data_IF_831912341130
#
_entry.id   IF_831912341130
#
_cell.length_a   1.000
_cell.length_b   1.000
_cell.length_c   1.000
_cell.angle_alpha   90.00
_cell.angle_beta   90.00
_cell.angle_gamma   90.00
#
_symmetry.space_group_name_H-M   'P 1'
#
loop_
_entity.id
_entity.type
_entity.pdbx_description
1 polymer ?
#
# COMPACT_ATOMS: atom_id res chain seq x y z
N UNK A 1 -17.43 12.55 2.60
CA UNK A 1 -15.54 11.26 3.21
C UNK A 1 -15.07 12.46 4.17
N UNK A 2 -15.54 11.91 5.56
CA UNK A 2 -14.46 12.81 6.70
C UNK A 2 -13.08 12.65 6.61
N UNK A 3 -12.58 13.88 6.40
CA UNK A 3 -11.50 14.10 6.42
C UNK A 3 -11.12 14.53 8.04
N UNK A 4 -10.19 13.77 8.76
CA UNK A 4 -9.43 13.75 10.19
C UNK A 4 -7.91 14.18 9.97
N UNK A 5 -8.07 15.24 10.25
CA UNK A 5 -6.65 16.10 10.70
C UNK A 5 -6.03 15.26 11.52
N UNK A 6 -4.85 14.18 11.91
CA UNK A 6 -4.33 13.32 12.86
C UNK A 6 -3.70 14.25 13.83
N UNK A 7 -2.76 14.87 13.35
CA UNK A 7 -1.30 15.49 13.79
C UNK A 7 -1.39 17.36 13.50
N UNK A 8 -1.31 18.25 14.70
CA UNK A 8 -1.01 19.48 14.66
C UNK A 8 0.79 19.70 13.94
N UNK A 9 1.59 18.70 14.09
CA UNK A 9 2.52 19.19 13.85
C UNK A 9 2.84 18.75 12.30
N UNK A 10 2.34 17.56 11.58
CA UNK A 10 2.39 17.14 10.37
C UNK A 10 1.21 17.02 10.02
N UNK A 11 1.02 17.98 8.56
CA UNK A 11 0.02 18.37 7.95
C UNK A 11 -0.40 17.11 6.96
N UNK A 12 -1.18 15.96 7.95
CA UNK A 12 -1.79 14.82 6.90
C UNK A 12 -2.96 14.98 7.16
N UNK A 13 -3.93 14.64 6.19
CA UNK A 13 -4.70 14.40 6.11
C UNK A 13 -5.73 13.02 5.72
N UNK A 14 -6.42 11.97 6.69
CA UNK A 14 -6.64 11.20 6.46
C UNK A 14 -8.27 10.68 5.96
N UNK A 15 -8.13 10.46 5.06
CA UNK A 15 -9.49 9.91 4.59
C UNK A 15 -9.96 8.34 4.40
N UNK A 16 -11.44 8.28 4.91
CA UNK A 16 -11.67 6.50 5.02
C UNK A 16 -12.80 6.85 5.04
N UNK A 17 -13.72 5.68 5.38
CA UNK A 17 -14.58 5.30 6.49
C UNK A 17 -14.84 5.68 8.01
N UNK A 18 -15.73 6.19 8.20
CA UNK A 18 -16.15 6.69 9.75
C UNK A 18 -16.36 5.16 10.54
N UNK A 19 -16.36 5.34 11.70
CA UNK A 19 -15.96 4.30 12.75
C UNK A 19 -17.13 3.48 12.71
N UNK A 20 -18.27 3.84 12.34
CA UNK A 20 -19.94 2.92 12.44
C UNK A 20 -19.97 2.97 11.03
N UNK A 21 -19.37 3.23 10.24
CA UNK A 21 -20.04 3.09 8.79
C UNK A 21 -19.19 2.11 8.25
N UNK A 22 -19.51 1.25 7.26
CA UNK A 22 -19.12 0.28 6.28
C UNK A 22 -19.08 0.31 4.91
N UNK A 23 -18.67 -0.62 3.96
CA UNK A 23 -18.70 -0.52 2.36
C UNK A 23 -19.90 -0.61 1.82
N UNK A 24 -20.92 -1.10 2.77
CA UNK A 24 -22.43 -0.95 2.50
C UNK A 24 -23.38 -0.13 2.74
N UNK A 25 -23.11 1.08 2.98
CA UNK A 25 -23.18 1.94 3.53
C UNK A 25 -23.26 3.45 2.56
N UNK A 26 -22.31 3.38 1.66
CA UNK A 26 -21.71 3.93 1.21
C UNK A 26 -22.56 4.00 -0.58
N UNK A 27 -22.39 5.03 -0.68
CA UNK A 27 -23.18 5.15 -2.27
C UNK A 27 -22.03 4.23 -3.24
N UNK A 28 -22.60 3.16 -4.15
CA UNK A 28 -21.45 3.26 -5.12
C UNK A 28 -21.16 4.08 -6.34
N UNK A 29 -20.33 4.71 -6.22
CA UNK A 29 -19.69 5.77 -7.23
C UNK A 29 -19.00 4.96 -8.46
N UNK A 30 -19.22 5.52 -9.58
CA UNK A 30 -18.24 5.37 -10.76
C UNK A 30 -17.26 5.44 -10.59
N UNK A 31 -16.61 4.69 -11.71
CA UNK A 31 -14.89 4.89 -11.71
C UNK A 31 -14.43 6.50 -11.70
N UNK A 32 -14.86 6.61 -12.66
CA UNK A 32 -14.74 8.63 -12.61
C UNK A 32 -14.85 9.91 -11.97
N UNK A 33 -15.83 9.20 -10.82
CA UNK A 33 -15.65 10.17 -9.45
C UNK A 33 -14.64 9.92 -8.58
N UNK A 34 -14.36 8.34 -8.32
CA UNK A 34 -13.17 7.87 -7.46
C UNK A 34 -11.60 8.98 -8.36
N UNK A 35 -11.92 8.82 -9.58
CA UNK A 35 -10.67 9.49 -10.19
C UNK A 35 -10.77 11.13 -10.04
N UNK A 36 -11.49 11.64 -10.17
CA UNK A 36 -11.90 13.31 -9.76
C UNK A 36 -11.64 13.42 -8.59
N UNK A 37 -12.26 12.61 -7.48
CA UNK A 37 -11.46 12.76 -6.15
C UNK A 37 -10.16 12.73 -6.00
N UNK A 38 -9.45 12.05 -6.19
CA UNK A 38 -8.26 11.60 -6.21
C UNK A 38 -7.31 12.55 -6.57
N UNK A 39 -8.04 13.60 -7.97
CA UNK A 39 -7.43 14.51 -8.31
C UNK A 39 -7.81 15.97 -7.53
N UNK A 40 -8.63 15.85 -7.28
CA UNK A 40 -8.68 17.40 -6.10
C UNK A 40 -7.97 16.88 -5.01
N UNK A 41 -7.97 15.32 -4.49
CA UNK A 41 -6.58 15.37 -3.48
C UNK A 41 -5.50 15.68 -4.12
N UNK A 42 -4.91 15.25 -5.20
CA UNK A 42 -3.52 15.64 -5.49
C UNK A 42 -3.36 17.19 -5.32
N UNK A 43 -4.65 18.34 -5.55
CA UNK A 43 -4.18 19.69 -5.47
C UNK A 43 -4.16 20.07 -4.48
N UNK A 44 -4.43 19.26 -3.25
CA UNK A 44 -4.30 19.70 -1.92
C UNK A 44 -3.41 19.45 -0.72
N UNK A 45 -2.29 18.13 -2.02
CA UNK A 45 -1.56 18.02 -0.74
C UNK A 45 -0.42 17.67 -1.71
N UNK A 46 1.13 17.76 -1.61
CA UNK A 46 2.18 17.14 -2.01
C UNK A 46 2.55 15.53 -2.40
N UNK A 47 1.40 15.07 -1.52
CA UNK A 47 1.68 13.32 -1.51
C UNK A 47 0.48 12.70 -1.41
N UNK A 48 -0.44 12.03 -2.05
CA UNK A 48 -1.20 11.38 -1.54
C UNK A 48 -1.07 9.99 -1.87
N UNK A 49 -1.53 9.25 -0.37
CA UNK A 49 -1.03 7.80 -0.52
C UNK A 49 -2.62 7.08 -0.56
N UNK A 50 -2.66 5.98 -0.98
CA UNK A 50 -3.87 5.50 -1.02
C UNK A 50 -3.14 3.61 -0.97
N UNK A 51 -4.20 3.35 0.00
CA UNK A 51 -3.96 1.78 0.66
C UNK A 51 -5.26 1.08 -0.03
N UNK A 52 -4.90 0.63 -0.78
CA UNK A 52 -5.36 -0.02 -2.07
C UNK A 52 -6.00 -1.73 -1.64
N UNK A 53 -7.05 -1.96 -2.14
CA UNK A 53 -7.28 -3.36 -2.05
C UNK A 53 -6.55 -4.20 -2.50
N UNK A 54 -6.00 -5.55 -2.34
CA UNK A 54 -5.64 -6.74 -3.11
C UNK A 54 -6.34 -7.58 -4.52
N UNK A 55 -7.78 -6.97 -4.38
CA UNK A 55 -8.64 -6.99 -5.16
C UNK A 55 -8.68 -5.63 -6.20
N UNK A 56 -8.18 -5.58 -7.22
CA UNK A 56 -8.03 -4.13 -8.15
C UNK A 56 -8.85 -4.08 -9.03
N UNK A 57 -9.64 -5.42 -9.35
CA UNK A 57 -10.25 -5.37 -10.85
C UNK A 57 -11.78 -5.11 -10.63
N UNK A 58 -12.03 -5.40 -9.07
CA UNK A 58 -13.19 -5.69 -8.48
C UNK A 58 -13.50 -4.25 -7.73
N UNK A 59 -12.83 -3.77 -7.27
CA UNK A 59 -12.77 -2.46 -6.85
C UNK A 59 -12.18 -1.40 -7.13
N UNK A 60 -13.71 -0.74 -7.44
CA UNK A 60 -13.19 0.73 -7.87
C UNK A 60 -12.07 1.83 -7.41
N UNK A 61 -12.54 1.70 -6.37
CA UNK A 61 -11.42 3.10 -5.51
C UNK A 61 -9.62 2.49 -5.75
N UNK A 62 -10.07 1.09 -6.07
CA UNK A 62 -8.44 0.97 -6.42
C UNK A 62 -7.79 1.13 -7.44
N UNK A 63 -9.09 0.64 -8.78
CA UNK A 63 -8.75 0.98 -9.73
C UNK A 63 -8.29 2.33 -10.09
N UNK A 64 -9.45 2.98 -9.55
CA UNK A 64 -9.04 4.68 -10.15
C UNK A 64 -7.83 5.11 -9.66
N UNK A 65 -7.17 4.30 -8.53
CA UNK A 65 -5.77 4.84 -7.95
C UNK A 65 -4.92 4.79 -8.40
N UNK A 66 -4.71 2.98 -8.83
CA UNK A 66 -3.84 2.45 -9.96
C UNK A 66 -3.66 3.16 -11.33
N UNK A 67 -5.03 3.54 -11.60
CA UNK A 67 -4.94 4.63 -13.10
C UNK A 67 -3.94 5.96 -12.84
N UNK A 68 -4.05 6.60 -11.97
CA UNK A 68 -3.61 7.89 -11.53
C UNK A 68 -2.30 8.04 -11.00
N UNK A 69 -2.13 6.60 -10.17
CA UNK A 69 -0.41 6.63 -9.50
C UNK A 69 0.53 6.53 -10.17
N UNK A 70 1.66 7.95 -10.02
CA UNK A 70 2.85 7.89 -10.32
C UNK A 70 3.75 6.54 -10.40
N UNK A 71 3.50 6.21 -9.08
CA UNK A 71 4.04 4.96 -8.57
C UNK A 71 3.31 3.55 -8.00
N UNK A 72 3.36 2.51 -7.87
CA UNK A 72 2.31 1.49 -7.63
C UNK A 72 3.38 0.53 -6.37
N UNK A 73 3.34 0.75 -5.28
CA UNK A 73 4.14 0.05 -4.06
C UNK A 73 3.58 -1.01 -4.03
N UNK A 74 4.03 -3.04 -4.77
CA UNK A 74 3.63 -3.72 -4.24
C UNK A 74 4.11 -4.40 -3.51
N UNK A 75 3.58 -4.93 -2.08
CA UNK A 75 3.72 -5.87 -0.86
C UNK A 75 3.24 -6.80 -1.32
N UNK A 76 4.58 -7.89 -1.15
CA UNK A 76 4.45 -9.19 -0.56
C UNK A 76 4.72 -9.56 0.49
N UNK A 77 4.33 -10.47 1.49
CA UNK A 77 4.36 -11.04 2.03
C UNK A 77 5.53 -12.46 1.69
N UNK A 78 6.24 -12.71 2.82
CA UNK A 78 7.19 -13.82 2.60
C UNK A 78 6.39 -15.14 2.59
N UNK A 79 5.70 -15.50 2.14
CA UNK A 79 4.32 -16.76 2.30
C UNK A 79 4.42 -17.40 0.61
N UNK A 80 4.00 -17.95 0.78
CA UNK A 80 4.07 -18.96 -0.78
C UNK A 80 2.23 -18.73 -1.26
N UNK A 81 1.13 -18.27 -0.11
CA UNK A 81 -0.25 -17.83 -0.68
C UNK A 81 0.20 -16.18 -1.59
N UNK A 82 1.42 -15.54 -1.04
CA UNK A 82 1.18 -14.23 -1.17
C UNK A 82 1.93 -14.42 -3.11
N UNK A 83 3.05 -15.62 -3.01
CA UNK A 83 3.19 -15.97 -4.49
C UNK A 83 2.36 -16.35 -5.20
N UNK A 84 1.12 -16.97 -5.07
CA UNK A 84 0.27 -17.93 -5.96
C UNK A 84 -0.77 -16.30 -6.43
N UNK A 85 -1.05 -15.90 -5.11
CA UNK A 85 -2.17 -14.57 -5.41
C UNK A 85 -1.37 -13.59 -6.33
N UNK A 86 0.46 -12.99 -6.25
CA UNK A 86 0.42 -12.40 -7.36
C UNK A 86 0.93 -12.52 -8.73
N UNK A 87 0.93 -14.06 -8.59
CA UNK A 87 1.21 -14.60 -10.08
C UNK A 87 -0.20 -14.44 -10.73
N UNK A 88 -1.10 -14.77 -10.00
CA UNK A 88 -2.77 -14.34 -10.76
C UNK A 88 -3.04 -13.08 -10.81
N UNK A 89 -2.73 -12.42 -10.31
CA UNK A 89 -2.59 -10.82 -10.77
C UNK A 89 -2.07 -10.41 -12.21
N UNK A 90 -0.43 -10.57 -12.23
CA UNK A 90 0.37 -10.53 -13.09
C UNK A 90 -0.23 -10.52 -14.76
N UNK A 91 -1.14 -11.49 -15.22
CA UNK A 91 -2.36 -11.60 -15.94
C UNK A 91 -3.27 -10.05 -15.82
N UNK A 92 -3.82 -10.35 -15.01
CA UNK A 92 -4.94 -9.35 -15.13
C UNK A 92 -4.03 -7.62 -15.06
N UNK A 93 -2.80 -7.37 -14.66
CA UNK A 93 -2.08 -6.30 -14.76
C UNK A 93 -1.86 -5.88 -16.55
N UNK A 94 -1.13 -7.14 -17.08
CA UNK A 94 -1.07 -7.07 -18.41
C UNK A 94 -2.30 -6.93 -19.06
N UNK A 95 -3.35 -7.75 -18.65
CA UNK A 95 -4.57 -7.23 -19.76
C UNK A 95 -5.77 -5.57 -20.01
N UNK A 96 -4.82 -5.34 -18.64
CA UNK A 96 -5.74 -4.68 -18.28
C UNK A 96 -4.44 -3.03 -18.64
N UNK A 97 -3.32 -3.21 -19.52
CA UNK A 97 -2.44 -2.29 -19.66
C UNK A 97 -1.67 -2.05 -18.57
N UNK A 98 -1.36 -2.37 -17.55
CA UNK A 98 -0.92 -1.48 -16.77
C UNK A 98 0.59 -1.24 -16.84
N UNK A 99 1.52 -0.48 -16.96
CA UNK A 99 2.75 0.08 -16.83
C UNK A 99 3.38 -0.86 -15.31
N UNK A 100 4.33 -1.58 -16.36
CA UNK A 100 4.84 -2.21 -14.98
C UNK A 100 6.52 -1.68 -14.65
N UNK A 101 6.58 -0.66 -15.79
CA UNK A 101 7.51 0.54 -14.80
C UNK A 101 7.27 0.94 -13.61
N UNK A 102 6.10 1.41 -13.45
CA UNK A 102 5.91 2.11 -12.21
C UNK A 102 5.10 1.13 -10.58
N UNK A 103 5.77 -0.04 -11.10
CA UNK A 103 5.49 -1.13 -10.02
C UNK A 103 6.78 -1.11 -9.39
N UNK A 104 6.38 -0.46 -8.25
CA UNK A 104 8.08 -0.75 -6.63
C UNK A 104 7.77 -1.83 -6.02
N UNK A 105 8.57 -2.99 -6.57
CA UNK A 105 7.95 -4.47 -5.71
C UNK A 105 8.98 -4.28 -4.40
N UNK A 106 8.78 -4.38 -3.01
CA UNK A 106 8.90 -4.72 -1.51
C UNK A 106 8.84 -5.80 -1.06
N UNK A 107 9.20 -6.56 -0.41
CA UNK A 107 8.99 -7.64 0.92
C UNK A 107 8.68 -7.02 1.98
N UNK A 108 7.99 -7.54 2.62
CA UNK A 108 8.02 -7.83 4.43
C UNK A 108 8.21 -9.09 4.78
N UNK A 109 9.42 -9.06 5.53
CA UNK A 109 10.27 -10.11 6.83
C UNK A 109 9.07 -10.38 7.46
N UNK A 110 8.53 -11.80 7.83
CA UNK A 110 7.91 -11.66 9.30
C UNK A 110 9.24 -12.68 10.48
N UNK A 111 8.46 -12.62 11.30
CA UNK A 111 9.23 -13.51 12.30
C UNK A 111 9.96 -14.62 12.08
N UNK A 112 9.69 -15.69 11.32
CA UNK A 112 9.70 -16.83 10.89
C UNK A 112 9.75 -17.02 9.47
N UNK A 113 10.40 -16.30 8.39
CA UNK A 113 10.82 -15.92 6.89
C UNK A 113 12.04 -16.26 6.85
N UNK A 114 12.63 -17.45 7.76
CA UNK A 114 14.12 -18.05 7.03
C UNK A 114 13.89 -19.46 6.13
N UNK A 115 12.69 -19.01 5.73
CA UNK A 115 11.84 -20.77 4.51
C UNK A 115 12.54 -20.69 3.53
N UNK A 116 13.29 -21.79 2.61
CA UNK A 116 13.10 -21.78 1.77
C UNK A 116 12.75 -21.34 0.90
N UNK A 117 11.30 -21.03 0.65
CA UNK A 117 10.00 -20.28 -0.70
C UNK A 117 10.51 -18.82 -0.32
N UNK A 118 10.82 -17.83 0.75
CA UNK A 118 11.47 -16.75 0.79
C UNK A 118 12.18 -16.59 -0.11
N UNK A 119 13.76 -17.47 -0.47
CA UNK A 119 14.60 -16.85 -1.00
C UNK A 119 14.09 -17.17 -2.95
N UNK A 120 13.20 -18.15 -2.66
CA UNK A 120 13.11 -18.49 -4.54
C UNK A 120 12.04 -17.69 -4.53
N UNK A 121 11.16 -16.84 -3.81
CA UNK A 121 10.16 -15.68 -4.20
C UNK A 121 11.30 -14.26 -4.46
N UNK A 122 11.88 -13.95 -3.55
CA UNK A 122 12.53 -12.73 -3.93
C UNK A 122 13.58 -13.23 -5.11
N UNK A 123 14.73 -14.23 -5.22
CA UNK A 123 14.83 -14.53 -6.47
C UNK A 123 14.27 -14.31 -7.82
N UNK A 124 12.73 -14.76 -7.82
CA UNK A 124 12.34 -15.32 -9.16
C UNK A 124 11.89 -13.86 -9.38
N UNK A 125 11.68 -13.02 -8.40
CA UNK A 125 10.24 -11.96 -8.50
C UNK A 125 11.69 -10.18 -8.67
N UNK A 126 13.21 -10.80 -8.40
CA UNK A 126 14.23 -9.66 -8.33
C UNK A 126 12.96 -8.96 -7.14
N UNK A 127 13.10 -9.13 -5.97
CA UNK A 127 12.61 -8.00 -5.03
C UNK A 127 13.81 -7.86 -4.46
N UNK A 128 14.36 -6.42 -4.58
CA UNK A 128 15.43 -5.43 -3.86
C UNK A 128 14.89 -5.25 -2.58
N UNK A 129 13.47 -4.36 -2.34
CA UNK A 129 13.30 -3.71 -1.35
C UNK A 129 12.72 -4.89 0.02
N UNK A 130 13.57 -5.52 1.02
CA UNK A 130 13.24 -6.11 2.27
C UNK A 130 13.02 -5.25 3.15
N UNK A 131 11.04 -5.06 3.71
CA UNK A 131 11.14 -4.38 4.72
C UNK A 131 11.34 -5.35 6.27
N UNK A 132 11.77 -5.19 7.37
CA UNK A 132 12.09 -6.19 8.21
C UNK A 132 10.63 -6.08 9.22
N UNK A 133 10.52 -7.30 9.63
CA UNK A 133 9.77 -7.24 10.46
C UNK A 133 10.00 -6.25 12.02
N UNK A 134 9.24 -5.32 12.45
CA UNK A 134 9.23 -4.33 13.54
C UNK A 134 7.88 -4.88 14.97
N UNK A 135 8.38 -5.01 15.94
CA UNK A 135 7.71 -5.64 17.25
C UNK A 135 6.85 -4.25 17.34
N UNK A 136 7.49 -3.11 17.71
CA UNK A 136 7.12 -1.84 18.00
C UNK A 136 6.33 -1.44 17.32
N UNK A 137 6.17 -1.34 15.57
CA UNK A 137 4.86 -1.19 14.91
C UNK A 137 3.93 -2.09 14.94
N UNK A 138 4.10 -3.42 15.47
CA UNK A 138 2.66 -3.86 15.70
C UNK A 138 2.11 -3.63 17.04
N UNK A 139 3.05 -2.79 18.07
CA UNK A 139 2.14 -2.87 19.19
C UNK A 139 1.52 -1.62 18.85
N UNK A 140 2.09 -0.74 17.88
CA UNK A 140 1.76 0.81 17.47
C UNK A 140 0.25 0.17 16.90
N UNK A 141 -0.01 -0.72 15.61
CA UNK A 141 -0.93 -1.28 15.11
C UNK A 141 -2.15 -1.83 16.36
N UNK A 142 -1.60 -2.36 17.44
CA UNK A 142 -2.93 -3.05 18.47
C UNK A 142 -3.15 -1.94 19.20
N UNK A 143 -2.28 -1.00 19.72
CA UNK A 143 -2.89 0.08 20.38
C UNK A 143 -3.31 1.45 19.78
N UNK A 144 -3.47 1.23 18.47
CA UNK A 144 -3.81 2.54 17.81
C UNK A 144 -2.94 3.60 17.47
N UNK A 145 -1.57 3.71 17.79
CA UNK A 145 -0.75 4.58 17.71
C UNK A 145 0.00 4.50 16.69
N UNK A 146 0.13 4.22 15.59
CA UNK A 146 0.53 4.06 14.36
C UNK A 146 1.85 5.26 14.12
N UNK A 147 0.92 6.26 14.59
CA UNK A 147 1.34 7.55 14.30
C UNK A 147 2.73 7.87 15.10
N UNK A 148 2.58 7.75 16.05
CA UNK A 148 3.83 7.99 17.10
C UNK A 148 5.39 7.79 16.40
N UNK A 149 5.63 7.64 15.60
CA UNK A 149 6.78 6.93 15.12
C UNK A 149 7.38 6.24 15.95
N UNK A 150 8.75 5.62 14.95
CA UNK A 150 9.18 4.34 15.77
C UNK A 150 10.93 4.58 15.63
N UNK A 151 11.52 3.74 16.94
CA UNK A 151 12.32 3.87 17.64
C UNK A 151 13.29 2.34 16.43
N UNK A 152 12.76 1.81 15.80
CA UNK A 152 13.14 0.34 15.13
C UNK A 152 14.06 1.30 13.97
N UNK A 153 15.02 1.15 14.02
CA UNK A 153 16.15 1.92 12.58
C UNK A 153 16.18 1.18 11.50
N UNK A 154 15.93 -0.60 11.80
CA UNK A 154 16.64 -1.22 10.21
C UNK A 154 14.99 -0.90 9.78
N UNK A 155 13.73 -0.59 10.28
CA UNK A 155 12.57 -0.95 9.74
C UNK A 155 12.58 0.65 9.15
N UNK A 156 12.93 1.61 9.79
CA UNK A 156 12.53 3.16 9.08
C UNK A 156 13.69 3.13 8.20
N UNK A 157 15.08 2.72 7.91
CA UNK A 157 15.90 2.69 6.90
C UNK A 157 15.71 2.21 5.64
N UNK A 158 14.80 1.14 5.76
CA UNK A 158 14.49 0.31 4.87
C UNK A 158 13.32 1.18 4.34
N UNK A 159 12.34 1.45 5.10
CA UNK A 159 10.73 2.30 4.62
C UNK A 159 11.69 3.58 4.00
N UNK A 160 12.82 4.30 4.31
CA UNK A 160 13.03 5.51 3.93
C UNK A 160 13.84 5.41 2.63
N UNK A 161 14.45 4.14 2.32
CA UNK A 161 14.93 3.65 0.55
C UNK A 161 13.81 3.66 0.03
N UNK A 162 12.79 2.59 0.58
CA UNK A 162 11.95 2.19 -0.28
C UNK A 162 11.18 3.76 -1.03
N UNK A 163 10.76 4.76 0.10
CA UNK A 163 10.68 6.18 -0.57
C UNK A 163 11.21 6.59 -1.30
N UNK A 164 12.64 6.46 -1.34
CA UNK A 164 13.50 7.07 -1.87
C UNK A 164 13.37 6.84 -3.97
N UNK A 165 12.88 5.75 -3.64
CA UNK A 165 12.36 5.14 -4.93
C UNK A 165 11.70 5.64 -5.71
N UNK A 166 10.28 5.97 -5.03
CA UNK A 166 9.22 6.37 -5.20
C UNK A 166 8.83 7.71 -5.64
N UNK A 167 10.07 8.61 -4.80
CA UNK A 167 9.82 10.32 -4.88
C UNK A 167 11.18 10.74 -6.60
#
# INVERSE_FOLDING_TARGET
MNSVSISKSIPLIVSGYNLFENSYTYASFNIDKWKELLLQMSQMADYVIVDCSSDFSNNKPTSAAMALADSVIQIYAAEYRSEIFFASQQKVLKDENYDDERFIKAIMIGHNSRNQAFNEIINAKNIKNKIPFSEQVGHQYQSGTLFSGTSDRAFNDAVLKLLKEVM
#
